data_IF_557345784348
#
_entry.id   IF_557345784348
#
_cell.length_a   1.000
_cell.length_b   1.000
_cell.length_c   1.000
_cell.angle_alpha   90.00
_cell.angle_beta   90.00
_cell.angle_gamma   90.00
#
_symmetry.space_group_name_H-M   'P 1'
#
loop_
_entity.id
_entity.type
_entity.pdbx_description
1 polymer ?
#
# COMPACT_ATOMS: atom_id res chain seq x y z
N UNK A 1 -52.88 1.30 7.51
CA UNK A 1 -52.44 2.29 7.96
C UNK A 1 -50.82 2.54 7.69
N UNK A 2 -50.66 3.35 6.65
CA UNK A 2 -49.35 3.46 6.12
C UNK A 2 -49.02 4.66 7.43
N UNK A 3 -47.80 4.76 8.29
CA UNK A 3 -47.45 5.26 8.95
C UNK A 3 -47.48 7.16 8.66
N UNK A 4 -47.55 7.94 8.59
CA UNK A 4 -47.13 9.75 8.07
C UNK A 4 -45.60 9.78 7.45
N UNK A 5 -45.18 8.97 8.74
CA UNK A 5 -43.73 9.04 8.21
C UNK A 5 -42.92 8.80 7.42
N UNK A 6 -43.62 7.45 7.10
CA UNK A 6 -43.26 6.69 6.01
C UNK A 6 -43.00 7.87 4.56
N UNK A 7 -44.64 8.34 4.19
CA UNK A 7 -44.25 9.24 3.32
C UNK A 7 -43.60 10.37 3.13
N UNK A 8 -43.15 10.82 4.35
CA UNK A 8 -42.32 11.97 4.41
C UNK A 8 -40.94 11.85 4.16
N UNK A 9 -40.33 10.40 4.76
CA UNK A 9 -39.16 9.99 4.70
C UNK A 9 -38.79 9.51 3.20
N UNK A 10 -39.49 9.11 2.28
CA UNK A 10 -39.55 9.00 1.15
C UNK A 10 -39.05 9.60 0.09
N UNK A 11 -39.37 11.09 -0.10
CA UNK A 11 -38.67 12.33 -1.01
C UNK A 11 -37.61 12.48 -0.33
N UNK A 12 -37.32 12.75 1.06
CA UNK A 12 -36.14 13.52 1.68
C UNK A 12 -35.05 12.66 1.60
N UNK A 13 -35.42 10.85 1.24
CA UNK A 13 -34.45 9.79 1.25
C UNK A 13 -33.75 9.81 -0.40
N UNK A 14 -34.96 9.97 -1.14
CA UNK A 14 -34.64 10.20 -2.85
C UNK A 14 -33.60 11.43 -2.36
N UNK A 15 -34.23 12.44 -2.22
CA UNK A 15 -33.18 13.81 -2.18
C UNK A 15 -31.52 13.78 -2.06
N UNK A 16 -31.74 12.94 -0.60
CA UNK A 16 -30.13 12.52 -0.08
C UNK A 16 -29.60 11.91 -1.02
N UNK A 17 -29.98 10.93 -1.60
CA UNK A 17 -29.16 9.69 -2.57
C UNK A 17 -29.06 10.53 -3.94
N UNK A 18 -29.82 11.45 -4.21
CA UNK A 18 -29.41 12.29 -5.34
C UNK A 18 -28.29 12.92 -5.43
N UNK A 19 -27.87 13.99 -3.97
CA UNK A 19 -26.71 14.53 -3.90
C UNK A 19 -25.94 13.80 -3.53
N UNK A 20 -25.61 12.94 -3.24
CA UNK A 20 -24.57 11.75 -2.89
C UNK A 20 -24.31 11.47 -4.32
N UNK A 21 -25.04 10.65 -5.06
CA UNK A 21 -24.48 10.44 -6.35
C UNK A 21 -23.94 11.29 -6.96
N UNK A 22 -24.45 12.33 -7.11
CA UNK A 22 -23.39 13.81 -7.97
C UNK A 22 -22.35 14.05 -7.06
N UNK A 23 -22.07 13.61 -5.99
CA UNK A 23 -21.01 14.08 -4.83
C UNK A 23 -19.49 13.02 -5.83
N UNK A 24 -19.93 12.03 -5.44
CA UNK A 24 -19.34 11.02 -5.76
C UNK A 24 -19.04 11.03 -7.22
N UNK A 25 -19.53 11.26 -8.40
CA UNK A 25 -19.36 11.64 -9.39
C UNK A 25 -18.12 12.25 -9.65
N UNK A 26 -18.46 13.36 -9.23
CA UNK A 26 -17.36 14.53 -8.68
C UNK A 26 -15.91 14.46 -9.04
N UNK A 27 -16.27 13.54 -7.68
CA UNK A 27 -14.63 12.88 -6.94
C UNK A 27 -14.66 12.28 -7.61
N UNK A 28 -14.99 11.35 -8.54
CA UNK A 28 -14.29 10.76 -9.76
C UNK A 28 -13.66 10.96 -10.38
N UNK A 29 -14.76 11.99 -11.37
CA UNK A 29 -13.65 13.18 -12.05
C UNK A 29 -12.29 13.73 -11.96
N UNK A 30 -12.37 14.29 -10.17
CA UNK A 30 -11.32 14.94 -9.75
C UNK A 30 -9.88 13.87 -9.25
N UNK A 31 -10.12 12.85 -9.09
CA UNK A 31 -9.51 11.33 -9.17
C UNK A 31 -8.64 11.44 -10.50
N UNK A 32 -9.40 11.82 -11.49
CA UNK A 32 -9.14 11.53 -13.31
C UNK A 32 -8.42 12.93 -13.55
N UNK A 33 -8.59 14.30 -12.95
CA UNK A 33 -8.07 15.45 -13.02
C UNK A 33 -7.41 16.54 -11.82
N UNK A 34 -6.51 15.91 -11.68
CA UNK A 34 -5.09 17.19 -11.24
C UNK A 34 -3.71 16.68 -11.03
N UNK A 35 -2.86 16.29 -11.90
CA UNK A 35 -1.40 16.36 -12.02
C UNK A 35 -1.25 14.70 -12.24
N UNK A 36 -2.46 13.67 -12.85
CA UNK A 36 -2.50 12.72 -13.56
C UNK A 36 -2.10 12.26 -15.24
N UNK A 37 -2.25 13.33 -15.75
CA UNK A 37 -1.80 13.39 -17.11
C UNK A 37 -3.34 13.97 -17.87
N UNK A 38 -3.38 14.85 -18.49
CA UNK A 38 -4.54 15.48 -19.34
C UNK A 38 -4.69 14.53 -20.62
N UNK A 39 -5.26 13.89 -21.06
CA UNK A 39 -5.29 13.40 -22.87
C UNK A 39 -4.21 14.38 -23.76
N UNK A 40 -2.75 13.53 -23.64
CA UNK A 40 -2.06 13.82 -24.45
C UNK A 40 -0.70 14.32 -23.55
N UNK A 41 -0.43 14.44 -22.67
CA UNK A 41 0.11 15.02 -21.65
C UNK A 41 0.85 13.87 -21.06
N UNK A 42 2.09 13.43 -21.36
CA UNK A 42 2.75 11.80 -20.67
C UNK A 42 3.41 11.80 -19.54
N UNK A 43 2.38 12.20 -18.47
CA UNK A 43 2.33 12.01 -17.16
C UNK A 43 2.23 10.35 -16.62
N UNK A 44 3.38 9.72 -17.04
CA UNK A 44 3.58 8.17 -16.64
C UNK A 44 4.48 8.00 -16.16
N UNK A 45 5.43 8.26 -16.12
CA UNK A 45 6.64 8.31 -15.44
C UNK A 45 6.61 7.75 -14.43
N UNK A 46 7.08 6.31 -14.67
CA UNK A 46 6.90 5.74 -13.29
C UNK A 46 7.92 5.66 -12.14
N UNK A 47 7.86 6.43 -10.78
CA UNK A 47 8.75 6.80 -9.92
C UNK A 47 9.42 5.78 -9.66
N UNK A 48 10.88 5.48 -9.71
CA UNK A 48 11.89 4.41 -9.60
C UNK A 48 12.99 4.82 -8.18
N UNK A 49 12.94 3.85 -7.52
CA UNK A 49 13.57 4.32 -5.80
C UNK A 49 15.08 4.23 -6.33
N UNK A 50 15.74 5.58 -5.98
CA UNK A 50 17.15 5.77 -7.06
C UNK A 50 18.31 5.07 -5.73
N UNK A 51 19.13 4.31 -6.20
CA UNK A 51 20.56 3.73 -5.20
C UNK A 51 21.03 4.81 -4.60
N UNK A 52 21.43 4.99 -3.20
CA UNK A 52 21.88 6.23 -2.50
C UNK A 52 23.02 6.67 -2.90
N UNK A 53 24.04 5.38 -3.58
CA UNK A 53 25.37 6.05 -4.37
C UNK A 53 24.98 6.87 -5.34
N UNK A 54 23.94 6.27 -5.96
CA UNK A 54 23.89 7.47 -7.54
C UNK A 54 23.48 8.96 -7.09
N UNK A 55 22.30 8.62 -5.78
CA UNK A 55 21.34 10.09 -5.61
C UNK A 55 22.43 11.16 -5.17
N UNK A 56 23.95 10.53 -4.24
CA UNK A 56 24.56 11.31 -4.30
C UNK A 56 25.12 12.06 -5.01
N UNK A 57 26.03 11.57 -6.14
CA UNK A 57 26.04 11.93 -7.45
C UNK A 57 25.73 12.69 -8.44
N UNK A 58 24.34 12.29 -8.48
CA UNK A 58 23.26 13.71 -8.97
C UNK A 58 22.75 14.75 -7.78
N UNK A 59 23.07 14.79 -6.18
CA UNK A 59 23.25 15.73 -5.22
C UNK A 59 24.57 16.87 -6.03
N UNK A 60 25.97 15.79 -6.31
CA UNK A 60 27.22 16.83 -6.94
C UNK A 60 26.70 17.74 -8.68
N UNK A 61 25.90 17.12 -9.18
CA UNK A 61 25.59 17.85 -10.50
C UNK A 61 26.54 16.82 -11.06
N UNK A 62 26.56 15.42 -11.31
CA UNK A 62 27.50 14.67 -12.39
C UNK A 62 26.08 13.85 -13.22
N UNK A 63 26.19 14.03 -14.78
CA UNK A 63 25.47 13.65 -15.61
C UNK A 63 25.01 12.14 -15.53
N UNK A 64 24.24 11.33 -14.73
CA UNK A 64 24.01 10.22 -15.07
C UNK A 64 22.95 9.41 -15.98
N UNK A 65 23.28 8.61 -16.29
CA UNK A 65 22.02 8.36 -17.70
C UNK A 65 21.37 7.28 -16.53
N UNK A 66 19.92 6.98 -17.22
CA UNK A 66 19.28 6.08 -17.40
C UNK A 66 19.75 4.66 -17.00
N UNK A 67 20.20 4.31 -17.98
CA UNK A 67 21.41 2.94 -17.60
C UNK A 67 22.12 2.42 -16.79
N UNK A 68 22.40 3.63 -16.29
CA UNK A 68 23.58 4.03 -15.46
C UNK A 68 22.22 3.62 -13.50
N UNK A 69 21.27 4.32 -14.50
CA UNK A 69 20.39 3.89 -12.75
C UNK A 69 19.41 2.69 -12.85
N UNK A 70 19.79 2.20 -13.72
CA UNK A 70 18.86 0.87 -14.06
C UNK A 70 19.73 -0.07 -13.61
N UNK A 71 21.06 -0.08 -13.67
CA UNK A 71 21.88 -0.87 -13.89
C UNK A 71 22.56 -1.46 -12.07
N UNK A 72 22.50 0.02 -11.53
CA UNK A 72 22.92 0.27 -10.52
C UNK A 72 21.51 -0.62 -9.58
N UNK A 73 20.25 -0.30 -9.77
CA UNK A 73 18.87 -0.86 -9.43
C UNK A 73 19.29 -2.46 -9.09
N UNK A 74 19.62 -2.76 -10.30
CA UNK A 74 19.77 -4.25 -10.25
C UNK A 74 20.78 -5.00 -9.61
N UNK A 75 21.67 -4.41 -9.27
CA UNK A 75 23.11 -4.67 -8.14
C UNK A 75 22.30 -4.59 -7.08
N UNK A 76 21.61 -4.01 -6.27
CA UNK A 76 20.96 -3.55 -4.90
C UNK A 76 19.62 -4.81 -4.76
N UNK A 77 18.97 -4.96 -6.00
CA UNK A 77 18.10 -5.91 -6.01
C UNK A 77 18.36 -7.67 -5.62
N UNK A 78 19.83 -7.53 -6.53
CA UNK A 78 20.30 -9.12 -6.31
C UNK A 78 21.35 -8.86 -5.05
N UNK A 79 21.49 -8.25 -4.23
CA UNK A 79 22.20 -7.95 -3.14
C UNK A 79 21.05 -8.49 -1.40
N UNK A 80 19.78 -7.65 -1.93
CA UNK A 80 18.95 -7.82 -1.00
C UNK A 80 18.48 -9.23 -0.81
N UNK A 81 18.20 -9.79 -1.71
CA UNK A 81 17.62 -11.08 -2.06
C UNK A 81 18.92 -12.28 -1.16
N UNK A 82 20.21 -11.42 -1.43
CA UNK A 82 21.19 -12.75 -0.24
C UNK A 82 21.38 -12.70 1.26
N UNK A 83 21.03 -11.40 1.59
CA UNK A 83 20.76 -11.02 2.89
C UNK A 83 19.40 -10.91 3.68
N UNK A 84 18.82 -11.64 3.18
CA UNK A 84 17.46 -11.87 3.74
C UNK A 84 17.27 -13.52 4.07
N UNK A 85 18.60 -14.10 3.50
CA UNK A 85 18.41 -15.62 3.76
C UNK A 85 19.17 -15.61 5.90
N UNK A 86 19.85 -14.49 5.92
CA UNK A 86 20.42 -14.29 7.57
C UNK A 86 20.12 -13.99 8.35
N UNK A 87 19.32 -12.80 8.36
CA UNK A 87 18.38 -12.51 9.12
C UNK A 87 16.73 -13.17 9.58
N UNK A 88 16.77 -13.97 8.97
CA UNK A 88 15.52 -14.93 9.75
C UNK A 88 15.80 -15.90 10.69
N UNK A 89 17.28 -15.93 10.87
CA UNK A 89 17.54 -17.01 12.40
C UNK A 89 17.83 -15.96 13.43
N UNK A 90 17.40 -14.81 13.83
CA UNK A 90 17.77 -14.06 15.05
C UNK A 90 16.55 -13.13 15.52
N UNK A 91 15.38 -13.84 14.90
CA UNK A 91 13.92 -12.87 14.76
C UNK A 91 12.61 -13.96 15.59
N UNK A 92 13.42 -15.47 16.37
CA UNK A 92 12.81 -16.04 16.97
C UNK A 92 12.15 -15.47 18.51
N UNK A 93 13.20 -15.11 19.05
CA UNK A 93 13.22 -14.92 20.53
C UNK A 93 12.55 -14.06 21.01
N UNK A 94 12.43 -12.61 20.42
CA UNK A 94 11.95 -11.32 20.77
C UNK A 94 10.76 -11.65 21.38
N UNK A 95 9.62 -12.32 20.71
CA UNK A 95 8.72 -12.42 21.09
C UNK A 95 8.53 -13.75 22.27
N UNK A 96 9.23 -14.35 22.69
CA UNK A 96 9.13 -14.63 24.19
C UNK A 96 9.51 -14.62 25.37
N UNK A 97 10.05 -13.43 25.32
CA UNK A 97 10.48 -12.83 26.39
C UNK A 97 9.28 -12.09 27.37
N UNK A 98 8.27 -11.49 26.95
CA UNK A 98 7.10 -11.16 27.11
C UNK A 98 5.89 -11.81 28.07
N UNK A 99 5.88 -13.16 27.57
CA UNK A 99 5.42 -14.45 27.70
C UNK A 99 6.13 -14.13 29.38
N UNK A 100 5.04 -14.42 30.62
CA UNK A 100 5.14 -14.54 31.92
C UNK A 100 5.96 -16.43 32.19
N UNK A 101 6.66 -16.52 32.46
CA UNK A 101 7.47 -18.15 32.38
C UNK A 101 6.34 -19.03 33.03
N UNK A 102 5.31 -19.31 32.65
CA UNK A 102 4.25 -20.55 32.85
C UNK A 102 5.53 -21.90 32.60
N UNK A 103 6.09 -22.50 33.83
CA UNK A 103 6.03 -23.79 33.90
C UNK A 103 4.83 -24.18 33.93
N UNK A 104 4.08 -25.04 32.63
CA UNK A 104 3.74 -26.23 32.69
C UNK A 104 3.78 -27.09 31.53
N UNK A 105 4.74 -28.52 31.88
CA UNK A 105 3.85 -29.35 31.03
C UNK A 105 2.27 -29.20 30.46
N UNK A 106 2.32 -29.14 28.78
CA UNK A 106 1.16 -30.33 28.17
C UNK A 106 1.19 -29.93 26.84
N UNK A 107 0.94 -30.96 25.85
CA UNK A 107 0.60 -30.71 24.82
C UNK A 107 -0.63 -30.31 24.59
N UNK A 108 -0.41 -29.90 23.69
CA UNK A 108 -1.53 -28.95 22.42
C UNK A 108 -0.94 -28.84 21.14
N UNK A 109 -2.75 -29.22 20.50
CA UNK A 109 -2.65 -30.20 18.75
C UNK A 109 -2.97 -28.49 18.24
N UNK A 110 -2.21 -28.78 17.02
CA UNK A 110 -2.27 -27.97 15.95
C UNK A 110 -3.81 -28.23 15.46
N UNK A 111 -4.80 -27.25 14.98
CA UNK A 111 -5.96 -27.10 14.27
C UNK A 111 -5.63 -26.34 13.37
N UNK A 112 -6.24 -26.98 12.24
CA UNK A 112 -5.74 -26.62 10.51
C UNK A 112 -6.91 -26.01 10.23
N UNK A 113 -7.16 -24.96 9.88
CA UNK A 113 -8.39 -24.35 8.76
C UNK A 113 -8.02 -24.75 7.76
N UNK A 114 -9.42 -25.52 7.29
CA UNK A 114 -10.33 -25.75 6.23
C UNK A 114 -10.42 -24.73 5.78
N UNK A 115 -10.01 -23.96 4.36
CA UNK A 115 -10.87 -22.56 3.43
C UNK A 115 -11.95 -23.12 2.87
N UNK A 116 -13.23 -22.12 2.82
CA UNK A 116 -14.22 -22.23 1.75
C UNK A 116 -13.80 -21.24 0.78
#
# INVERSE_FOLDING_TARGET
MIPIYLVICIPILILINHLNKKRVEKQEKLKKGIGRGVAGFQTGVRRVAIPAEIMERIRRGEDVSGEEITRAQERIASMNNNSNNSKLDHKKNVDQQWLPNLSSNSTAKKLKQKKK
#
